data_IF_939676506125
#
_entry.id   IF_939676506125
#
_cell.length_a   1.000
_cell.length_b   1.000
_cell.length_c   1.000
_cell.angle_alpha   90.00
_cell.angle_beta   90.00
_cell.angle_gamma   90.00
#
_symmetry.space_group_name_H-M   'P 1'
#
loop_
_entity.id
_entity.type
_entity.pdbx_description
1 polymer ?
#
# COMPACT_ATOMS: atom_id res chain seq x y z
N UNK A 1 -17.62 -27.37 5.88
CA UNK A 1 -18.06 -26.28 4.90
C UNK A 1 -17.69 -24.54 5.70
N UNK A 2 -16.46 -24.07 5.43
CA UNK A 2 -16.20 -23.27 5.67
C UNK A 2 -16.91 -21.94 5.36
N UNK A 3 -17.53 -21.17 5.80
CA UNK A 3 -17.95 -19.67 5.07
C UNK A 3 -16.82 -18.90 4.11
N UNK A 4 -16.98 -18.76 2.66
CA UNK A 4 -15.66 -17.85 2.42
C UNK A 4 -16.43 -16.61 3.39
N UNK A 5 -14.95 -15.70 4.07
CA UNK A 5 -14.70 -14.56 4.47
C UNK A 5 -16.21 -14.28 3.46
N UNK A 6 -16.61 -12.83 4.52
CA UNK A 6 -17.29 -11.84 3.65
C UNK A 6 -16.29 -10.89 2.94
N UNK A 7 -15.05 -10.45 3.57
CA UNK A 7 -13.85 -9.93 2.68
C UNK A 7 -12.66 -10.20 2.78
N UNK A 8 -12.12 -10.93 1.66
CA UNK A 8 -10.64 -11.51 1.47
C UNK A 8 -9.28 -10.72 2.28
N UNK A 9 -9.84 -9.20 1.98
CA UNK A 9 -8.98 -8.03 1.92
C UNK A 9 -9.45 -7.24 2.34
N UNK A 10 -8.55 -5.84 3.60
CA UNK A 10 -9.08 -4.88 3.98
C UNK A 10 -7.92 -3.97 3.93
N UNK A 11 -8.24 -2.86 3.53
CA UNK A 11 -7.07 -1.54 3.33
C UNK A 11 -7.50 -0.65 3.98
N UNK A 12 -6.23 0.09 4.52
CA UNK A 12 -6.29 1.17 4.88
C UNK A 12 -5.07 2.25 4.62
N UNK A 13 -5.58 3.15 3.34
CA UNK A 13 -4.42 3.96 2.91
C UNK A 13 -4.27 5.24 4.05
N UNK A 14 -2.28 5.42 3.99
CA UNK A 14 -2.57 7.37 4.43
C UNK A 14 -3.15 8.28 4.16
N UNK A 15 -3.65 7.92 2.35
CA UNK A 15 -4.11 9.75 1.44
C UNK A 15 -5.23 8.86 0.82
N UNK A 16 -5.64 9.65 0.10
CA UNK A 16 -6.78 9.55 -0.97
C UNK A 16 -6.15 9.39 -2.24
N UNK A 17 -5.02 9.33 -2.60
CA UNK A 17 -4.27 9.08 -4.00
C UNK A 17 -4.41 8.06 -4.19
N UNK A 18 -3.41 7.44 -3.18
CA UNK A 18 -2.81 5.84 -3.22
C UNK A 18 -3.66 4.75 -2.92
N UNK A 19 -5.12 5.50 -1.92
CA UNK A 19 -6.31 4.03 -1.42
C UNK A 19 -7.19 4.19 -2.96
N UNK A 20 -7.11 5.16 -3.58
CA UNK A 20 -8.06 5.28 -4.70
C UNK A 20 -7.13 4.32 -5.81
N UNK A 21 -5.90 4.62 -6.14
CA UNK A 21 -5.10 3.74 -6.46
C UNK A 21 -4.81 2.44 -6.05
N UNK A 22 -4.46 1.81 -5.07
CA UNK A 22 -4.96 0.24 -4.76
C UNK A 22 -6.00 -0.32 -4.86
N UNK A 23 -7.70 0.45 -4.87
CA UNK A 23 -8.70 -0.08 -4.96
C UNK A 23 -8.84 0.17 -6.91
N UNK A 24 -8.81 0.91 -7.40
CA UNK A 24 -8.48 0.90 -9.22
C UNK A 24 -7.51 -0.67 -9.60
N UNK A 25 -6.33 -0.85 -8.62
CA UNK A 25 -5.71 -1.69 -9.41
C UNK A 25 -6.20 -3.63 -8.86
N UNK A 26 -6.85 -3.39 -7.74
CA UNK A 26 -7.68 -4.66 -7.34
C UNK A 26 -8.48 -4.57 -8.32
N UNK A 27 -9.61 -3.70 -8.49
CA UNK A 27 -11.12 -3.84 -9.48
C UNK A 27 -10.24 -3.95 -10.87
N UNK A 28 -9.17 -3.69 -11.11
CA UNK A 28 -8.22 -3.57 -12.80
C UNK A 28 -7.73 -5.37 -13.28
N UNK A 29 -7.83 -6.27 -12.03
CA UNK A 29 -7.39 -7.64 -11.77
C UNK A 29 -8.72 -8.17 -11.46
N UNK A 30 -10.02 -8.03 -11.49
CA UNK A 30 -11.27 -8.40 -11.26
C UNK A 30 -11.80 -8.54 -9.93
N UNK A 31 -11.04 -8.09 -8.76
CA UNK A 31 -11.57 -8.08 -7.75
C UNK A 31 -12.36 -6.94 -7.24
N UNK A 32 -13.83 -7.62 -6.74
CA UNK A 32 -15.16 -6.66 -6.85
C UNK A 32 -14.27 -6.29 -5.24
N UNK A 33 -14.12 -4.56 -5.43
CA UNK A 33 -13.95 -3.30 -4.40
C UNK A 33 -14.29 -2.84 -4.50
N UNK A 34 -14.92 -2.66 -2.60
CA UNK A 34 -15.04 -1.20 -2.25
C UNK A 34 -14.27 -0.26 -1.79
N UNK A 35 -14.59 0.87 -1.60
CA UNK A 35 -13.87 2.08 -1.66
C UNK A 35 -14.58 3.31 -0.65
N UNK A 36 -14.22 3.39 0.71
CA UNK A 36 -15.02 4.86 1.46
C UNK A 36 -13.83 5.58 1.85
N UNK A 37 -14.37 7.04 2.01
CA UNK A 37 -13.22 8.29 2.63
C UNK A 37 -13.48 8.35 3.76
N UNK A 38 -12.36 8.18 4.91
CA UNK A 38 -12.83 8.22 6.51
C UNK A 38 -13.73 7.28 6.82
N UNK A 39 -14.12 7.50 8.37
CA UNK A 39 -14.86 6.58 9.16
C UNK A 39 -16.15 6.10 9.57
N UNK A 40 -16.69 7.38 8.42
CA UNK A 40 -18.33 7.45 9.13
C UNK A 40 -18.83 6.23 7.81
N UNK A 41 -18.46 6.07 6.58
CA UNK A 41 -19.57 5.67 5.18
C UNK A 41 -19.18 4.04 5.86
N UNK A 42 -20.25 3.22 6.06
CA UNK A 42 -20.74 1.98 5.92
C UNK A 42 -19.22 1.19 5.51
N UNK A 43 -19.46 -0.08 5.69
CA UNK A 43 -18.71 -0.79 4.13
C UNK A 43 -20.10 -1.72 3.75
N UNK A 44 -19.82 -1.24 2.39
CA UNK A 44 -21.00 -2.09 1.94
C UNK A 44 -20.82 -3.67 1.59
N UNK A 45 -21.67 -4.85 2.03
CA UNK A 45 -21.57 -6.53 1.76
C UNK A 45 -21.19 -6.85 0.35
N UNK A 46 -20.68 -8.13 0.15
CA UNK A 46 -20.76 -8.28 -1.35
C UNK A 46 -19.08 -7.66 -1.78
N UNK A 47 -18.34 -7.15 -1.30
CA UNK A 47 -16.88 -6.84 -2.31
C UNK A 47 -15.94 -7.69 -1.45
N UNK A 48 -15.22 -8.32 -1.99
CA UNK A 48 -14.00 -9.17 -1.89
C UNK A 48 -12.72 -8.40 -0.93
N UNK A 49 -13.04 -7.10 -1.59
CA UNK A 49 -11.88 -6.53 -0.90
C UNK A 49 -12.54 -4.98 -0.61
N UNK A 50 -11.90 -4.12 0.57
CA UNK A 50 -12.20 -2.87 0.80
C UNK A 50 -11.28 -1.93 1.21
N UNK A 51 -11.41 -0.27 0.63
CA UNK A 51 -10.04 0.47 0.64
C UNK A 51 -10.49 1.70 1.62
N UNK A 52 -10.89 1.91 2.84
CA UNK A 52 -10.65 2.93 3.63
C UNK A 52 -9.40 4.17 3.35
N UNK A 53 -9.67 5.21 2.77
CA UNK A 53 -9.05 6.09 2.38
C UNK A 53 -9.08 7.30 3.86
N UNK A 54 -7.93 7.50 4.22
CA UNK A 54 -7.87 8.17 5.81
C UNK A 54 -6.61 9.53 5.28
N UNK A 55 -6.70 10.78 6.21
CA UNK A 55 -5.42 11.59 5.90
C UNK A 55 -4.78 11.79 6.99
N UNK A 56 -4.20 10.41 7.26
CA UNK A 56 -2.99 9.94 8.44
C UNK A 56 -1.31 10.17 8.20
N UNK A 57 -1.20 10.24 7.04
CA UNK A 57 0.32 10.76 6.55
C UNK A 57 0.54 11.91 7.11
N UNK A 58 0.56 12.74 7.73
CA UNK A 58 1.08 14.25 8.14
C UNK A 58 0.45 14.23 9.65
N UNK A 59 -0.54 14.17 10.25
CA UNK A 59 -0.90 14.38 11.35
C UNK A 59 -0.34 13.78 12.40
N UNK A 60 -0.39 14.10 14.00
CA UNK A 60 0.18 13.60 15.05
C UNK A 60 0.04 11.88 14.97
N UNK A 61 1.38 11.30 15.00
CA UNK A 61 1.43 10.06 15.22
C UNK A 61 0.33 9.27 15.98
N UNK A 62 -0.38 9.60 17.08
CA UNK A 62 -1.38 9.35 18.01
C UNK A 62 -2.34 9.16 17.29
N UNK A 63 -2.66 10.50 16.57
CA UNK A 63 -4.12 10.36 15.63
C UNK A 63 -4.09 9.37 14.46
N UNK A 64 -3.10 9.57 14.01
CA UNK A 64 -3.00 8.32 12.75
C UNK A 64 -2.60 7.03 13.20
N UNK A 65 -2.90 6.53 14.40
CA UNK A 65 -2.50 4.79 15.25
C UNK A 65 -4.39 5.20 15.49
N UNK A 66 -4.88 6.17 15.97
CA UNK A 66 -6.59 6.56 16.70
C UNK A 66 -7.02 5.85 15.68
N UNK A 67 -6.64 6.19 13.89
CA UNK A 67 -7.48 6.75 12.99
C UNK A 67 -7.50 5.05 12.17
N UNK A 68 -6.42 4.75 12.23
CA UNK A 68 -5.68 3.73 11.50
C UNK A 68 -6.73 2.03 12.38
N UNK A 69 -6.22 2.25 13.39
CA UNK A 69 -6.68 1.30 14.33
C UNK A 69 -8.49 0.98 14.47
N UNK A 70 -9.10 2.07 14.31
CA UNK A 70 -10.61 2.60 14.19
C UNK A 70 -10.76 1.77 12.43
N UNK A 71 -10.05 2.14 11.44
CA UNK A 71 -10.30 1.58 10.55
C UNK A 71 -10.30 0.20 10.48
N UNK A 72 -9.00 -0.59 10.83
CA UNK A 72 -8.59 -1.56 10.99
C UNK A 72 -9.66 -2.61 11.78
N UNK A 73 -10.64 -2.38 12.88
CA UNK A 73 -11.43 -2.75 13.62
C UNK A 73 -13.16 -2.88 12.62
N UNK A 74 -13.18 -1.90 11.84
CA UNK A 74 -14.59 -1.67 10.56
C UNK A 74 -14.14 -2.37 9.99
N UNK A 75 -12.80 -2.98 9.06
CA UNK A 75 -12.25 -3.78 8.38
C UNK A 75 -12.87 -5.32 8.83
N UNK A 76 -12.20 -5.62 10.10
CA UNK A 76 -12.10 -6.96 10.95
C UNK A 76 -13.82 -7.03 11.28
N UNK A 77 -14.27 -5.98 11.96
CA UNK A 77 -15.70 -6.32 11.96
C UNK A 77 -16.75 -6.64 10.29
N UNK A 78 -16.27 -6.26 9.03
CA UNK A 78 -16.60 -6.97 8.05
C UNK A 78 -16.36 -8.31 7.05
N UNK A 79 -15.29 -8.77 8.42
CA UNK A 79 -14.63 -9.92 7.92
C UNK A 79 -13.55 -10.12 6.96
N UNK A 80 -12.60 -9.11 7.35
CA UNK A 80 -11.46 -9.22 6.46
C UNK A 80 -10.41 -10.18 7.34
N UNK A 81 -9.88 -10.70 6.05
CA UNK A 81 -9.11 -11.99 6.41
C UNK A 81 -7.78 -10.98 6.55
N UNK A 82 -7.41 -10.42 5.86
CA UNK A 82 -5.85 -9.56 6.11
C UNK A 82 -5.88 -8.39 6.10
N UNK A 83 -5.24 -7.72 6.94
CA UNK A 83 -5.29 -6.49 6.62
C UNK A 83 -3.93 -5.85 5.93
N UNK A 84 -4.14 -4.68 5.35
CA UNK A 84 -3.06 -4.32 4.75
C UNK A 84 -2.75 -2.63 4.66
N UNK A 85 -1.70 -2.23 5.07
CA UNK A 85 -1.79 -0.70 5.38
C UNK A 85 -1.11 -0.39 4.22
N UNK A 86 -1.29 0.22 3.47
CA UNK A 86 -0.88 1.38 2.08
C UNK A 86 -0.45 2.62 2.80
N UNK A 87 1.06 2.74 2.07
CA UNK A 87 1.44 4.02 2.39
C UNK A 87 2.28 4.95 0.76
N UNK A 88 2.51 5.54 0.94
CA UNK A 88 3.53 6.50 -0.44
C UNK A 88 4.66 5.39 -0.82
N UNK A 89 4.92 5.45 -2.02
CA UNK A 89 5.72 4.68 -2.88
C UNK A 89 6.91 5.39 -2.99
N UNK A 90 7.02 6.23 -1.99
CA UNK A 90 8.02 7.26 -1.58
C UNK A 90 8.53 7.15 -0.04
N UNK A 91 8.05 6.23 0.58
CA UNK A 91 8.47 6.39 2.05
C UNK A 91 7.64 7.42 2.50
N UNK A 92 7.20 8.18 2.31
CA UNK A 92 6.93 9.58 3.50
C UNK A 92 6.41 9.66 4.57
N UNK A 93 7.59 10.01 5.28
CA UNK A 93 7.25 9.82 6.97
C UNK A 93 8.60 10.67 7.10
N UNK A 94 8.17 11.41 8.51
CA UNK A 94 9.34 11.47 9.49
C UNK A 94 9.97 10.42 10.55
N UNK A 95 10.99 10.65 11.13
CA UNK A 95 11.31 10.22 12.20
C UNK A 95 10.23 9.54 13.69
N UNK A 96 9.36 10.84 13.45
CA UNK A 96 7.81 10.99 14.43
C UNK A 96 7.32 9.90 13.91
N UNK A 97 7.11 9.60 13.05
CA UNK A 97 5.97 8.48 12.44
C UNK A 97 5.50 9.17 10.63
N UNK A 98 4.23 8.48 10.49
CA UNK A 98 3.58 7.72 11.16
C UNK A 98 3.59 5.85 10.40
N UNK A 99 4.26 5.74 9.58
CA UNK A 99 4.85 4.21 8.98
C UNK A 99 5.14 3.71 9.66
N UNK A 100 6.02 3.54 10.59
CA UNK A 100 5.82 2.85 11.90
C UNK A 100 4.88 3.05 12.77
N UNK A 101 4.90 3.93 13.84
CA UNK A 101 4.22 3.82 14.68
C UNK A 101 2.47 2.89 14.04
N UNK A 102 1.85 3.48 13.24
CA UNK A 102 0.67 2.70 12.66
C UNK A 102 1.24 0.91 12.28
N UNK A 103 1.87 0.83 11.64
CA UNK A 103 2.37 -1.05 11.50
C UNK A 103 2.14 -1.41 12.88
N UNK A 104 2.81 -1.07 14.19
CA UNK A 104 3.07 -1.45 15.15
C UNK A 104 1.78 -1.62 15.86
N UNK A 105 0.71 -0.85 15.88
CA UNK A 105 -0.13 -0.80 16.27
C UNK A 105 -1.15 -1.79 15.89
N UNK A 106 -1.09 -1.93 14.07
CA UNK A 106 -1.55 -3.13 13.31
C UNK A 106 -1.71 -4.54 14.22
N UNK A 107 -0.39 -4.15 13.70
CA UNK A 107 0.42 -5.48 14.62
C UNK A 107 -0.11 -6.22 15.90
N UNK A 108 -0.06 -5.22 16.92
CA UNK A 108 -0.28 -5.54 18.00
C UNK A 108 -1.75 -6.04 18.22
N UNK A 109 -2.65 -5.48 17.68
CA UNK A 109 -3.89 -5.27 16.97
C UNK A 109 -4.42 -6.71 16.53
N UNK A 110 -3.60 -7.53 15.86
CA UNK A 110 -3.79 -8.60 15.06
C UNK A 110 -3.26 -9.45 15.74
N UNK A 111 -2.62 -9.93 16.54
CA UNK A 111 -1.99 -10.34 17.79
C UNK A 111 -0.79 -11.06 17.41
N UNK A 112 -0.05 -9.65 17.18
CA UNK A 112 1.34 -9.88 16.46
C UNK A 112 2.34 -10.43 15.92
N UNK A 113 3.26 -10.87 15.54
CA UNK A 113 3.72 -11.81 14.39
C UNK A 113 4.71 -11.03 13.49
N UNK A 114 4.96 -10.79 12.45
CA UNK A 114 5.64 -10.32 11.42
C UNK A 114 4.98 -9.64 10.00
N UNK A 115 5.45 -8.73 9.80
CA UNK A 115 5.28 -7.77 8.67
C UNK A 115 6.06 -7.33 8.01
N UNK A 116 6.31 -7.25 6.62
CA UNK A 116 6.92 -6.71 5.36
C UNK A 116 6.67 -5.35 4.55
N UNK A 117 7.56 -4.16 5.03
CA UNK A 117 7.56 -3.28 3.92
C UNK A 117 7.87 -3.17 2.54
N UNK A 118 6.53 -3.25 1.44
CA UNK A 118 7.39 -2.93 0.05
C UNK A 118 6.61 -1.60 -0.40
N UNK A 119 7.92 -0.69 -0.38
CA UNK A 119 7.13 0.47 -0.87
C UNK A 119 7.41 0.35 -2.18
N UNK A 120 8.20 -0.08 -3.21
CA UNK A 120 8.37 -0.21 -4.59
C UNK A 120 7.35 0.24 -5.40
N UNK A 121 7.27 0.64 -6.68
CA UNK A 121 6.37 1.07 -7.59
C UNK A 121 7.08 1.01 -8.99
N UNK A 122 8.02 -0.57 -9.42
CA UNK A 122 8.95 -0.75 -10.55
C UNK A 122 8.54 0.07 -11.68
N UNK A 123 7.35 0.02 -12.08
CA UNK A 123 7.19 0.90 -13.16
C UNK A 123 7.62 2.38 -13.39
N UNK A 124 7.23 2.77 -12.42
CA UNK A 124 7.88 4.22 -11.81
C UNK A 124 8.77 4.42 -11.33
N UNK A 125 10.21 3.69 -11.68
CA UNK A 125 11.06 3.12 -11.14
C UNK A 125 11.42 3.74 -9.81
N UNK A 126 10.63 3.09 -8.83
CA UNK A 126 10.42 3.56 -7.49
C UNK A 126 10.80 1.70 -6.54
N UNK A 127 12.07 1.60 -6.49
CA UNK A 127 12.93 -0.07 -6.11
C UNK A 127 13.66 0.61 -4.83
N UNK A 128 14.12 -0.66 -4.47
CA UNK A 128 14.75 -0.77 -3.37
C UNK A 128 15.69 -1.63 -3.30
N UNK A 129 16.38 -1.57 -3.32
CA UNK A 129 18.11 -2.46 -2.81
C UNK A 129 19.22 -2.74 -2.19
N UNK A 130 19.27 -3.70 -1.45
CA UNK A 130 20.23 -3.55 0.25
C UNK A 130 19.52 -2.37 1.12
N UNK A 131 18.12 -2.63 0.55
CA UNK A 131 17.26 -1.48 1.96
C UNK A 131 17.63 -0.17 1.61
N UNK A 132 17.88 0.41 0.43
CA UNK A 132 18.03 1.37 -0.43
C UNK A 132 17.10 1.80 -1.09
N UNK A 133 16.44 2.64 -1.03
CA UNK A 133 15.25 3.22 -1.63
C UNK A 133 16.25 3.99 -3.13
N UNK A 134 15.54 4.19 -4.29
CA UNK A 134 15.65 4.86 -5.35
C UNK A 134 14.54 5.74 -6.11
N UNK A 135 14.71 6.78 -6.32
CA UNK A 135 14.04 7.25 -7.18
C UNK A 135 14.65 7.56 -8.81
N UNK A 136 13.56 6.58 -9.34
CA UNK A 136 14.62 6.47 -10.66
C UNK A 136 15.86 6.19 -10.51
N UNK A 137 16.70 6.74 -11.14
CA UNK A 137 18.51 6.15 -11.09
C UNK A 137 19.17 6.80 -9.88
N UNK A 138 18.30 7.32 -9.42
CA UNK A 138 18.61 7.97 -7.62
C UNK A 138 18.77 7.80 -6.68
N UNK A 139 19.27 7.82 -5.44
CA UNK A 139 19.24 7.41 -4.50
C UNK A 139 18.20 8.49 -3.76
N UNK A 140 16.73 7.88 -2.54
CA UNK A 140 15.81 8.93 -2.70
C UNK A 140 16.22 10.27 -2.25
N UNK A 141 17.37 10.02 -1.12
CA UNK A 141 18.04 11.20 -0.65
C UNK A 141 18.69 11.94 -0.95
N UNK A 142 19.01 11.92 -2.54
CA UNK A 142 20.24 12.69 -3.43
C UNK A 142 18.41 13.25 -4.94
N UNK A 143 17.35 12.08 -4.70
CA UNK A 143 16.54 12.87 -5.56
C UNK A 143 15.41 14.09 -5.06
N UNK A 144 14.84 14.91 -5.90
CA UNK A 144 13.57 16.01 -5.20
C UNK A 144 12.88 15.83 -4.21
N UNK A 145 12.56 14.30 -3.70
CA UNK A 145 12.11 14.03 -2.86
C UNK A 145 12.72 14.61 -1.57
N UNK A 146 13.84 14.55 -1.24
CA UNK A 146 14.82 15.25 -0.09
C UNK A 146 14.49 16.85 0.00
N UNK A 147 13.42 17.18 -0.77
CA UNK A 147 12.88 18.76 -0.18
C UNK A 147 11.96 18.99 -0.39
N UNK A 148 10.88 17.98 -0.71
CA UNK A 148 9.59 17.76 0.17
C UNK A 148 9.48 18.61 1.14
N UNK A 149 8.17 19.54 1.19
CA UNK A 149 7.56 20.00 2.23
C UNK A 149 7.33 19.84 3.28
N UNK A 150 6.75 18.41 3.51
CA UNK A 150 6.08 17.91 4.70
C UNK A 150 7.26 16.65 5.16
N UNK A 151 7.35 15.82 4.35
CA UNK A 151 8.06 14.90 4.44
C UNK A 151 9.80 14.54 3.81
N UNK A 152 10.44 15.66 4.09
CA UNK A 152 11.83 15.48 3.03
C UNK A 152 12.48 14.09 3.35
N UNK A 153 12.88 13.43 2.26
CA UNK A 153 13.13 12.29 2.85
C UNK A 153 14.59 12.45 2.07
N UNK A 154 15.61 12.51 3.32
CA UNK A 154 16.80 12.51 3.45
C UNK A 154 18.38 11.28 3.31
N UNK A 155 17.32 9.96 3.87
CA UNK A 155 18.01 9.08 4.13
C UNK A 155 17.48 7.80 3.24
N UNK A 156 18.35 7.28 2.18
CA UNK A 156 18.02 6.64 1.24
C UNK A 156 17.63 4.74 2.00
N UNK A 157 18.10 4.35 3.28
CA UNK A 157 18.46 3.41 3.80
C UNK A 157 17.10 3.06 4.85
N UNK A 158 16.19 2.43 4.29
CA UNK A 158 14.95 2.63 4.50
C UNK A 158 14.50 1.84 6.08
N UNK A 159 15.20 0.46 6.34
CA UNK A 159 15.68 -0.19 7.03
C UNK A 159 15.93 0.91 8.50
N UNK A 160 16.80 2.10 8.32
CA UNK A 160 16.88 3.21 9.51
C UNK A 160 15.79 4.16 8.97
N UNK A 161 15.30 4.59 8.13
CA UNK A 161 14.13 5.09 8.20
C UNK A 161 12.84 4.77 9.17
N UNK A 162 12.87 3.45 9.03
CA UNK A 162 11.60 2.95 9.83
C UNK A 162 12.08 2.73 10.87
N UNK A 163 13.19 2.21 11.36
CA UNK A 163 13.78 1.82 12.89
C UNK A 163 13.86 3.62 13.50
N UNK A 164 13.72 4.58 13.14
CA UNK A 164 13.89 5.87 13.56
C UNK A 164 12.58 6.34 14.07
N UNK A 165 11.41 5.52 13.69
CA UNK A 165 10.03 6.12 14.03
C UNK A 165 9.36 4.65 14.89
N UNK A 166 10.09 3.40 14.39
CA UNK A 166 9.43 2.16 15.47
C UNK A 166 10.44 1.85 16.38
N UNK A 167 9.62 1.10 17.44
CA UNK A 167 10.16 0.87 18.94
C UNK A 167 10.74 -0.48 18.58
N UNK A 168 9.92 -1.34 17.73
CA UNK A 168 10.46 -2.89 17.48
C UNK A 168 11.67 -2.47 16.35
N UNK A 169 12.65 -3.80 16.73
CA UNK A 169 13.72 -4.58 15.80
C UNK A 169 13.75 -4.76 14.21
N UNK A 170 13.80 -3.39 13.56
CA UNK A 170 13.75 -3.50 12.12
C UNK A 170 14.92 -4.16 11.24
N UNK A 171 14.45 -5.20 10.44
CA UNK A 171 15.19 -6.31 9.78
C UNK A 171 14.89 -6.05 7.96
N UNK A 172 16.12 -6.66 7.57
CA UNK A 172 16.10 -6.42 5.99
C UNK A 172 15.55 -8.17 5.43
N UNK A 173 14.42 -7.93 4.50
CA UNK A 173 14.96 -9.02 3.51
C UNK A 173 15.57 -8.74 2.16
N UNK A 174 16.62 -8.91 1.89
CA UNK A 174 17.75 -8.55 0.85
C UNK A 174 17.06 -9.64 -0.54
N UNK A 175 17.59 -8.80 -1.77
CA UNK A 175 17.64 -9.23 -3.03
C UNK A 175 17.42 -10.36 -3.61
N UNK A 176 18.55 -11.04 -2.51
CA UNK A 176 18.95 -12.78 -3.43
C UNK A 176 18.24 -13.74 -2.49
N UNK A 177 17.33 -12.77 -1.16
CA UNK A 177 16.55 -14.13 -0.82
C UNK A 177 14.94 -13.54 -1.46
N UNK A 178 14.55 -12.23 -1.98
CA UNK A 178 13.50 -12.33 -2.55
C UNK A 178 13.75 -12.74 -4.08
N UNK A 179 14.55 -12.86 -5.02
CA UNK A 179 14.70 -13.59 -6.22
C UNK A 179 14.88 -15.05 -6.27
N UNK A 180 15.09 -15.72 -4.65
CA UNK A 180 14.83 -16.98 -4.43
C UNK A 180 13.40 -17.30 -4.82
N UNK A 181 12.31 -16.41 -4.38
CA UNK A 181 11.08 -16.64 -4.74
C UNK A 181 10.51 -16.92 -2.88
N UNK A 182 9.08 -17.33 -3.28
CA UNK A 182 8.07 -16.92 -2.44
C UNK A 182 8.73 -17.78 -1.15
N UNK A 183 8.76 -19.50 -1.17
CA UNK A 183 9.64 -20.03 -0.22
C UNK A 183 10.98 -19.31 0.90
N UNK A 184 11.66 -18.66 -0.18
CA UNK A 184 12.93 -17.87 0.30
C UNK A 184 12.75 -17.18 0.98
N UNK A 185 11.32 -16.53 0.72
CA UNK A 185 10.90 -14.94 1.78
C UNK A 185 10.22 -15.39 2.67
N UNK A 186 9.28 -16.03 2.98
CA UNK A 186 8.71 -17.12 4.40
C UNK A 186 9.97 -17.85 5.04
N UNK A 187 11.19 -17.96 4.47
CA UNK A 187 12.51 -19.04 5.35
C UNK A 187 12.48 -17.64 6.04
N UNK A 188 12.83 -16.38 5.29
CA UNK A 188 14.06 -15.81 6.72
C UNK A 188 12.48 -14.69 7.32
N UNK A 189 11.22 -14.66 6.67
CA UNK A 189 9.99 -14.61 7.73
C UNK A 189 10.31 -14.75 9.10
N UNK A 190 10.79 -16.21 9.07
CA UNK A 190 10.27 -17.32 10.58
C UNK A 190 11.99 -17.02 11.37
N UNK A 191 13.23 -16.56 10.38
CA UNK A 191 14.16 -16.49 11.03
C UNK A 191 14.46 -15.33 11.35
N UNK A 192 13.74 -13.82 11.14
CA UNK A 192 14.08 -12.80 11.43
C UNK A 192 12.87 -12.89 12.48
N UNK A 193 11.82 -13.65 12.49
CA UNK A 193 10.66 -13.36 13.89
C UNK A 193 11.43 -13.98 14.74
N UNK A 194 12.37 -15.25 14.80
CA UNK A 194 12.84 -15.86 15.86
C UNK A 194 14.14 -14.86 16.44
N UNK A 195 14.91 -13.96 15.33
CA UNK A 195 15.23 -13.04 15.95
C UNK A 195 15.20 -11.55 16.69
N UNK A 196 13.86 -11.55 16.78
CA UNK A 196 12.51 -10.70 17.06
C UNK A 196 12.54 -9.31 16.59
N UNK A 197 13.12 -10.00 15.15
CA UNK A 197 12.57 -8.65 14.18
C UNK A 197 11.53 -8.77 13.63
N UNK A 198 10.54 -8.17 13.54
CA UNK A 198 8.99 -7.78 13.46
C UNK A 198 8.38 -7.37 12.03
N UNK A 199 9.48 -6.31 12.03
CA UNK A 199 9.09 -5.20 10.77
C UNK A 199 10.30 -5.58 9.93
N UNK A 200 10.16 -5.99 8.83
CA UNK A 200 10.98 -6.29 7.54
C UNK A 200 10.56 -5.46 6.24
N UNK A 201 12.18 -5.00 6.24
CA UNK A 201 11.97 -3.83 5.24
C UNK A 201 12.28 -4.98 3.39
N UNK A 202 11.56 -5.09 2.45
CA UNK A 202 12.37 -6.13 1.03
C UNK A 202 12.88 -4.98 0.25
N UNK A 203 13.61 -5.96 -0.29
CA UNK A 203 14.50 -5.52 -1.48
C UNK A 203 13.28 -5.54 -2.88
N UNK A 204 13.24 -4.87 -3.59
CA UNK A 204 12.58 -5.31 -4.79
C UNK A 204 12.42 -3.58 -5.92
N UNK A 205 13.39 -4.73 -6.64
CA UNK A 205 13.83 -4.17 -7.79
C UNK A 205 13.17 -4.66 -9.44
N UNK A 206 12.43 -5.79 -9.59
CA UNK A 206 11.17 -5.74 -10.27
C UNK A 206 10.21 -6.27 -10.44
N UNK A 207 9.06 -5.88 -11.24
CA UNK A 207 7.61 -7.01 -11.21
C UNK A 207 7.67 -8.10 -10.56
N UNK A 208 8.75 -8.91 -10.74
CA UNK A 208 8.39 -10.16 -10.38
C UNK A 208 9.07 -10.65 -8.93
N UNK A 209 9.57 -9.74 -8.28
CA UNK A 209 10.05 -9.81 -7.08
C UNK A 209 8.80 -9.54 -6.26
N UNK A 210 7.61 -8.45 -6.63
CA UNK A 210 6.57 -7.99 -5.73
C UNK A 210 5.23 -9.30 -6.33
N UNK A 211 5.82 -10.20 -6.97
CA UNK A 211 4.89 -11.24 -7.53
C UNK A 211 5.33 -12.06 -6.12
N UNK A 212 7.32 -12.58 -6.11
CA UNK A 212 7.19 -13.85 -5.01
C UNK A 212 6.59 -12.89 -3.34
N UNK A 213 6.95 -11.86 -3.27
CA UNK A 213 6.35 -11.11 -2.22
C UNK A 213 5.03 -11.38 -2.04
N UNK A 214 4.23 -11.62 -2.90
CA UNK A 214 2.69 -11.30 -2.64
C UNK A 214 1.97 -12.89 -2.06
N UNK A 215 3.00 -13.84 -2.80
CA UNK A 215 2.92 -15.19 -3.12
C UNK A 215 3.47 -15.63 -1.57
N UNK A 216 4.60 -14.83 -1.01
CA UNK A 216 5.01 -15.30 0.15
C UNK A 216 3.66 -14.89 1.89
N UNK A 217 3.35 -13.66 1.26
CA UNK A 217 2.59 -13.32 2.41
C UNK A 217 1.05 -13.08 2.29
N UNK A 218 0.35 -13.48 1.73
CA UNK A 218 -1.04 -13.74 0.70
C UNK A 218 -1.47 -13.97 2.51
N UNK A 219 -1.09 -14.96 3.04
CA UNK A 219 -1.89 -15.41 4.48
C UNK A 219 -0.94 -14.85 6.03
N UNK A 220 -0.59 -13.75 6.14
CA UNK A 220 -0.24 -12.78 6.79
C UNK A 220 -1.38 -11.84 7.40
N UNK A 221 -1.30 -11.81 8.41
CA UNK A 221 -2.52 -11.15 8.97
C UNK A 221 -2.50 -10.00 8.74
N UNK A 222 -1.34 -9.00 8.46
CA UNK A 222 -0.94 -7.55 7.98
C UNK A 222 0.29 -7.47 6.79
N UNK A 223 0.20 -7.23 5.78
CA UNK A 223 0.98 -6.78 5.17
C UNK A 223 0.95 -5.46 4.79
N UNK A 224 2.00 -4.73 4.73
CA UNK A 224 2.05 -3.27 4.17
C UNK A 224 2.98 -2.98 2.79
N UNK A 225 2.63 -1.92 2.65
CA UNK A 225 3.65 -1.40 1.15
C UNK A 225 2.49 -0.62 0.18
N UNK A 226 3.13 -0.19 -0.68
CA UNK A 226 2.45 0.12 -1.80
C UNK A 226 1.55 -0.65 -2.36
N UNK A 227 0.69 0.32 -3.33
CA UNK A 227 -1.02 -0.85 -4.10
C UNK A 227 0.15 -1.79 -5.19
N UNK A 228 1.04 -1.69 -5.85
CA UNK A 228 1.54 -2.91 -6.63
C UNK A 228 1.87 -3.64 -6.13
N UNK A 229 2.17 -4.02 -4.60
CA UNK A 229 2.58 -5.33 -4.30
C UNK A 229 1.37 -6.61 -4.18
N UNK A 230 0.27 -5.18 -3.52
CA UNK A 230 -0.97 -5.99 -3.18
C UNK A 230 -1.97 -6.21 -4.67
N UNK A 231 -1.21 -5.49 -4.99
CA UNK A 231 -2.12 -5.86 -6.99
C UNK A 231 -1.52 -7.56 -7.36
N UNK A 232 -0.62 -8.01 -6.92
CA UNK A 232 -0.30 -9.45 -7.30
C UNK A 232 -0.34 -10.50 -6.31
N UNK A 233 -1.33 -9.96 -5.00
CA UNK A 233 -2.00 -11.19 -4.82
C UNK A 233 -3.21 -11.81 -4.92
N UNK A 234 -4.02 -11.19 -5.77
CA UNK A 234 -5.10 -11.88 -6.48
C UNK A 234 -4.54 -13.72 -6.82
N UNK A 235 -3.47 -13.41 -8.22
CA UNK A 235 -2.99 -14.90 -8.36
C UNK A 235 -2.68 -15.78 -7.28
N UNK A 236 -2.27 -15.35 -6.23
CA UNK A 236 -1.50 -15.88 -4.69
C UNK A 236 -2.93 -16.48 -4.08
N UNK A 237 -4.26 -15.47 -4.18
CA UNK A 237 -5.58 -16.14 -3.97
C UNK A 237 -6.09 -17.14 -4.22
N UNK A 238 -6.26 -16.67 -5.65
CA UNK A 238 -6.46 -18.09 -6.64
C UNK A 238 -6.12 -19.31 -6.81
N UNK A 239 -4.51 -18.96 -6.99
CA UNK A 239 -3.59 -20.40 -6.18
C UNK A 239 -3.60 -21.59 -4.87
N UNK A 240 -4.16 -20.84 -3.90
CA UNK A 240 -4.33 -21.07 -2.50
C UNK A 240 -5.96 -21.49 -2.35
N UNK A 241 -6.60 -20.96 -3.50
CA UNK A 241 -7.98 -21.66 -3.00
C UNK A 241 -8.62 -20.57 -1.80
N UNK A 242 -8.26 -19.21 -1.80
CA UNK A 242 -9.24 -18.21 -1.03
C UNK A 242 -10.40 -17.25 -1.92
N UNK A 243 -10.32 -17.63 -3.00
CA UNK A 243 -10.42 -17.06 -4.24
C UNK A 243 -11.21 -18.11 -5.41
N UNK A 244 -12.02 -18.13 -6.14
CA UNK A 244 -12.43 -19.23 -6.95
C UNK A 244 -12.23 -17.68 -8.68
N UNK A 245 -12.15 -18.13 -9.76
CA UNK A 245 -12.01 -17.73 -11.12
C UNK A 245 -13.65 -17.21 -11.40
N UNK A 246 -14.43 -17.82 -10.51
CA UNK A 246 -15.66 -16.88 -11.05
C UNK A 246 -16.50 -16.12 -10.10
N UNK A 247 -15.25 -15.85 -9.00
CA UNK A 247 -15.82 -14.89 -8.40
C UNK A 247 -15.20 -13.36 -8.82
N UNK A 248 -14.27 -13.67 -9.56
CA UNK A 248 -13.89 -12.19 -10.23
C UNK A 248 -14.93 -11.43 -11.52
N UNK A 249 -14.89 -10.46 -10.94
CA UNK A 249 -15.83 -9.51 -11.81
C UNK A 249 -15.16 -8.87 -13.25
N UNK A 250 -15.50 -8.56 -14.55
CA UNK A 250 -15.15 -7.48 -14.90
C UNK A 250 -14.93 -6.20 -15.04
N UNK A 251 -13.83 -5.48 -14.49
CA UNK A 251 -14.02 -3.81 -14.44
C UNK A 251 -15.06 -3.56 -15.49
N UNK A 252 -16.11 -2.26 -14.64
CA UNK A 252 -17.13 -2.05 -16.07
C UNK A 252 -17.02 -0.81 -15.25
N UNK A 253 -16.95 0.26 -15.75
CA UNK A 253 -17.16 1.78 -15.28
C UNK A 253 -18.52 2.36 -16.42
N UNK A 254 -19.56 2.59 -16.08
CA UNK A 254 -20.63 2.67 -16.98
C UNK A 254 -20.03 4.26 -17.21
N UNK A 255 -20.78 4.52 -18.26
CA UNK A 255 -20.63 5.93 -18.35
C UNK A 255 -22.02 6.95 -17.50
N UNK A 256 -21.19 8.43 -17.09
CA UNK A 256 -22.13 8.52 -16.13
C UNK A 256 -22.55 10.03 -17.46
N UNK A 257 -24.08 10.10 -18.02
CA UNK A 257 -24.24 11.38 -18.59
C UNK A 257 -24.90 12.18 -17.37
N UNK A 258 -24.17 13.53 -18.47
CA UNK A 258 -25.07 14.88 -17.80
C UNK A 258 -23.44 15.90 -17.86
N UNK A 259 -23.64 17.48 -17.51
CA UNK A 259 -22.34 18.23 -17.17
C UNK A 259 -21.46 18.05 -16.34
N UNK A 260 -20.65 17.75 -16.94
CA UNK A 260 -18.89 17.88 -16.63
C UNK A 260 -17.95 18.86 -16.23
N UNK A 261 -17.60 18.92 -15.28
CA UNK A 261 -16.13 20.36 -15.24
C UNK A 261 -15.12 19.26 -15.04
N UNK A 262 -13.90 19.71 -15.35
CA UNK A 262 -12.21 19.65 -15.07
C UNK A 262 -12.03 20.68 -13.89
N UNK A 263 -11.05 20.86 -12.69
CA UNK A 263 -11.36 21.49 -12.08
C UNK A 263 -9.52 21.04 -11.86
N UNK A 264 -8.67 21.97 -12.06
CA UNK A 264 -7.48 21.49 -12.51
C UNK A 264 -6.56 22.81 -11.49
N UNK A 265 -5.86 22.01 -10.34
CA UNK A 265 -5.29 22.63 -9.13
C UNK A 265 -3.67 22.51 -9.27
N UNK A 266 -3.37 21.89 -9.97
CA UNK A 266 -1.91 21.30 -10.32
C UNK A 266 -1.05 22.79 -11.04
N UNK A 267 0.31 22.89 -10.53
CA UNK A 267 0.99 23.81 -11.61
C UNK A 267 2.16 23.00 -11.95
N UNK A 268 2.30 21.67 -12.08
CA UNK A 268 3.20 21.35 -12.90
C UNK A 268 3.14 21.21 -14.48
N UNK A 269 3.93 21.36 -15.29
CA UNK A 269 4.08 21.67 -16.69
C UNK A 269 3.18 20.42 -17.34
N UNK A 270 2.87 19.32 -16.92
CA UNK A 270 2.10 18.56 -17.58
C UNK A 270 0.59 19.29 -17.60
N UNK A 271 0.48 19.61 -16.45
CA UNK A 271 -1.46 20.17 -16.32
C UNK A 271 -1.33 21.49 -16.92
N UNK A 272 -0.10 22.20 -17.26
CA UNK A 272 -0.13 23.41 -18.29
C UNK A 272 -0.22 22.66 -19.93
N UNK A 273 0.28 22.01 -19.86
CA UNK A 273 0.05 21.42 -21.32
C UNK A 273 -1.30 20.51 -21.87
N UNK A 274 -1.72 20.18 -20.75
CA UNK A 274 -3.36 19.58 -20.62
C UNK A 274 -4.15 20.18 -20.84
N UNK A 275 -3.76 21.49 -19.88
CA UNK A 275 -5.03 22.72 -19.94
C UNK A 275 -5.09 23.33 -20.86
N UNK A 276 -3.70 23.63 -22.08
CA UNK A 276 -3.94 23.98 -22.75
C UNK A 276 -4.53 23.76 -24.63
N UNK A 277 -4.74 22.48 -24.33
CA UNK A 277 -4.99 20.94 -25.09
C UNK A 277 -6.85 20.95 -24.85
N UNK A 278 -6.61 21.01 -23.78
CA UNK A 278 -8.60 21.23 -23.49
C UNK A 278 -9.15 22.58 -23.65
N UNK A 279 -8.39 23.50 -23.63
CA UNK A 279 -9.36 25.13 -23.99
C UNK A 279 -9.30 24.87 -25.92
N UNK A 280 -8.71 24.27 -26.41
CA UNK A 280 -8.96 24.21 -27.85
C UNK A 280 -10.56 23.72 -28.33
N UNK A 281 -10.72 22.89 -27.57
CA UNK A 281 -12.21 22.61 -27.27
C UNK A 281 -13.66 22.61 -26.09
N UNK A 282 -12.94 23.39 -25.46
CA UNK A 282 -13.57 23.27 -24.28
C UNK A 282 -13.29 24.79 -23.24
N UNK A 283 -14.64 25.74 -23.26
CA UNK A 283 -13.88 26.84 -22.34
C UNK A 283 -13.43 26.81 -21.00
N UNK A 284 -12.50 27.60 -20.89
CA UNK A 284 -11.49 27.32 -19.43
C UNK A 284 -11.43 28.59 -19.00
N UNK A 285 -11.90 28.64 -17.34
CA UNK A 285 -11.90 29.49 -16.55
C UNK A 285 -10.83 29.42 -15.67
N UNK A 286 -9.94 30.11 -16.07
CA UNK A 286 -8.44 30.51 -14.84
C UNK A 286 -8.60 31.49 -13.96
#
# INVERSE_FOLDING_TARGET
>A
MTATPSLLFGAIADDLTGGTELASMLVARGIPTGCTVGLSAPIPPGNLAHVILLKTRVIAASDAVRQVLAAADRLLEAGARQIFFKYCATFDSTPAGNIGPCAEALLERLGGGVTLFTPALCETGRTVYQGHMFGGAQLLGESPKRLDPLTPMTDSNLVRVLQAQSKGKVGLVPYLVVDAGAEAIRNAIREHSAGGETLLVTDTIRERDLVAIAEATFDLPLMTGNSSVAAHLPPAWLTHGLLNSADLVTASLPAINGPAAVLAGSVADRTIEQLERFAQNNPLLT
#
